data_IF_392107422675
#
_entry.id   IF_392107422675
#
_cell.length_a   1.000
_cell.length_b   1.000
_cell.length_c   1.000
_cell.angle_alpha   90.00
_cell.angle_beta   90.00
_cell.angle_gamma   90.00
#
_symmetry.space_group_name_H-M   'P 1'
#
loop_
_entity.id
_entity.type
_entity.pdbx_description
1 polymer ?
#
# COMPACT_ATOMS: atom_id res chain seq x y z
N UNK A 1 22.48 -11.70 -6.06
CA UNK A 1 22.32 -10.01 -6.11
C UNK A 1 21.45 -9.80 -4.64
N UNK A 2 20.60 -10.10 -4.57
CA UNK A 2 19.30 -10.20 -3.21
C UNK A 2 20.53 -10.22 -2.33
N UNK A 3 20.99 -11.52 -1.78
CA UNK A 3 22.02 -11.35 -0.76
C UNK A 3 23.04 -10.38 -0.33
N UNK A 4 23.34 -9.39 -1.57
CA UNK A 4 24.43 -8.90 -1.59
C UNK A 4 23.95 -7.25 -1.63
N UNK A 5 22.75 -6.89 -1.33
CA UNK A 5 22.40 -5.64 -0.99
C UNK A 5 22.83 -5.18 0.24
N UNK A 6 23.48 -3.89 0.55
CA UNK A 6 23.48 -3.48 2.12
C UNK A 6 22.58 -2.60 2.28
N UNK A 7 21.38 -3.89 2.95
CA UNK A 7 20.14 -3.21 3.49
C UNK A 7 20.50 -1.85 4.78
N UNK A 8 21.62 -2.26 5.43
CA UNK A 8 22.22 -0.85 6.15
C UNK A 8 22.66 0.33 5.84
N UNK A 9 23.04 0.31 4.57
CA UNK A 9 23.30 1.44 3.92
C UNK A 9 22.31 2.21 3.67
N UNK A 10 21.36 1.58 3.01
CA UNK A 10 20.06 2.13 2.62
C UNK A 10 18.85 2.71 3.73
N UNK A 11 18.84 1.44 4.63
CA UNK A 11 18.40 2.30 6.09
C UNK A 11 19.06 3.67 6.50
N UNK A 12 20.75 3.59 6.47
CA UNK A 12 21.07 4.31 7.48
C UNK A 12 20.72 5.75 6.53
N UNK A 13 20.52 5.69 4.99
CA UNK A 13 20.27 7.01 4.35
C UNK A 13 18.71 7.79 4.42
N UNK A 14 17.86 6.39 4.57
CA UNK A 14 16.52 6.13 4.84
C UNK A 14 16.24 7.59 6.41
N UNK A 15 17.25 6.99 7.07
CA UNK A 15 17.18 7.34 8.47
C UNK A 15 17.63 8.80 8.35
N UNK A 16 18.73 9.20 8.42
CA UNK A 16 19.12 10.51 7.61
C UNK A 16 18.57 11.42 7.03
N UNK A 17 17.43 10.85 6.11
CA UNK A 17 16.74 11.44 5.28
C UNK A 17 15.28 11.37 6.19
N UNK A 18 14.57 10.92 7.11
CA UNK A 18 13.39 11.08 7.63
C UNK A 18 12.60 12.14 7.07
N UNK A 19 12.87 13.29 7.79
CA UNK A 19 12.07 14.61 7.25
C UNK A 19 11.46 14.47 5.90
N UNK A 20 12.05 13.92 4.74
CA UNK A 20 12.53 13.89 3.45
C UNK A 20 10.78 13.42 3.32
N UNK A 21 10.14 11.85 3.75
CA UNK A 21 9.08 12.45 3.33
C UNK A 21 7.56 12.43 4.01
N UNK A 22 7.95 13.56 4.75
CA UNK A 22 6.94 15.12 4.93
C UNK A 22 7.17 16.05 3.77
N UNK A 23 8.63 16.06 3.63
CA UNK A 23 8.54 16.81 1.93
C UNK A 23 8.06 16.16 0.86
N UNK A 24 8.30 15.56 0.69
CA UNK A 24 7.34 14.50 -0.90
C UNK A 24 6.31 14.47 -0.38
N UNK A 25 5.62 14.00 0.66
CA UNK A 25 4.19 14.18 0.64
C UNK A 25 3.86 15.70 0.85
N UNK A 26 4.26 16.81 1.29
CA UNK A 26 3.84 18.28 0.80
C UNK A 26 3.70 18.47 -0.66
N UNK A 27 5.29 18.13 -1.39
CA UNK A 27 5.35 18.34 -2.66
C UNK A 27 4.50 17.71 -3.53
N UNK A 28 4.15 16.12 -3.58
CA UNK A 28 2.55 15.61 -4.10
C UNK A 28 1.86 16.42 -3.95
N UNK A 29 1.17 17.00 -2.54
CA UNK A 29 -0.07 17.63 -2.35
C UNK A 29 -0.09 18.44 -3.50
N UNK A 30 1.18 19.47 -3.22
CA UNK A 30 1.19 20.69 -3.97
C UNK A 30 1.01 20.52 -5.71
N UNK A 31 1.73 19.41 -6.56
CA UNK A 31 1.61 18.51 -7.38
C UNK A 31 0.91 18.23 -8.09
N UNK A 32 0.32 17.57 -7.22
CA UNK A 32 -1.38 16.83 -7.61
C UNK A 32 -2.51 18.11 -7.81
N UNK A 33 -2.21 18.80 -6.92
CA UNK A 33 -4.09 19.70 -6.85
C UNK A 33 -3.55 21.13 -7.95
N UNK A 34 -2.12 21.36 -8.35
CA UNK A 34 -1.42 22.48 -9.21
C UNK A 34 -1.20 22.06 -10.26
N UNK A 35 -1.21 20.27 -10.90
CA UNK A 35 -1.44 20.04 -12.31
C UNK A 35 -3.16 19.80 -12.58
N UNK A 36 -3.98 19.50 -11.39
CA UNK A 36 -5.54 19.55 -11.56
C UNK A 36 -5.85 20.83 -11.87
N UNK A 37 -5.35 21.92 -11.31
CA UNK A 37 -5.84 23.22 -11.41
C UNK A 37 -5.33 23.42 -13.04
N UNK A 38 -4.18 23.14 -13.48
CA UNK A 38 -3.28 23.14 -14.41
C UNK A 38 -4.57 22.81 -15.52
N UNK A 39 -4.60 21.40 -15.75
CA UNK A 39 -5.12 20.66 -16.81
C UNK A 39 -6.57 20.59 -16.79
N UNK A 40 -7.21 21.80 -15.92
CA UNK A 40 -8.60 22.66 -16.37
C UNK A 40 -9.16 22.89 -17.63
N UNK A 41 -8.17 23.66 -18.31
CA UNK A 41 -8.39 24.70 -19.48
C UNK A 41 -7.54 23.52 -20.52
N UNK A 42 -7.01 22.33 -20.32
CA UNK A 42 -6.42 21.69 -21.33
C UNK A 42 -7.13 20.21 -21.14
N UNK A 43 -7.68 19.76 -22.39
CA UNK A 43 -7.68 18.48 -22.92
C UNK A 43 -6.93 17.37 -22.14
N UNK A 44 -7.65 16.32 -22.03
CA UNK A 44 -7.04 15.20 -21.34
C UNK A 44 -6.36 14.59 -22.16
N UNK A 45 -5.10 13.82 -21.70
CA UNK A 45 -4.15 13.00 -22.59
C UNK A 45 -4.80 11.81 -22.77
N UNK A 46 -4.51 11.46 -23.41
CA UNK A 46 -4.44 9.67 -23.74
C UNK A 46 -2.97 8.86 -23.44
N UNK A 47 -3.49 8.65 -22.46
CA UNK A 47 -2.50 7.89 -21.53
C UNK A 47 -2.58 6.55 -21.30
N UNK A 48 -2.80 5.82 -22.03
CA UNK A 48 -3.64 4.61 -22.35
C UNK A 48 -2.56 3.22 -21.95
N UNK A 49 -1.49 3.40 -22.90
CA UNK A 49 -0.01 2.88 -23.34
C UNK A 49 0.67 3.03 -22.43
N UNK A 50 0.97 4.34 -22.21
CA UNK A 50 1.70 4.80 -20.06
C UNK A 50 1.23 3.86 -19.28
N UNK A 51 -0.11 3.93 -18.98
CA UNK A 51 -0.62 3.74 -17.91
C UNK A 51 -0.76 1.99 -17.72
N UNK A 52 -0.82 1.42 -18.70
CA UNK A 52 -0.65 0.08 -18.85
C UNK A 52 0.59 -0.65 -18.37
N UNK A 53 1.43 -0.28 -19.54
CA UNK A 53 2.69 -0.54 -19.06
C UNK A 53 3.52 -0.08 -17.61
N UNK A 54 2.93 1.30 -16.88
CA UNK A 54 3.13 1.56 -15.51
C UNK A 54 2.43 0.40 -14.56
N UNK A 55 1.18 0.41 -14.75
CA UNK A 55 0.14 -0.92 -13.95
C UNK A 55 1.27 -1.92 -13.85
N UNK A 56 1.25 -2.86 -15.16
CA UNK A 56 2.24 -4.07 -15.82
C UNK A 56 3.21 -4.03 -15.04
N UNK A 57 4.50 -2.98 -14.73
CA UNK A 57 5.32 -2.80 -14.15
C UNK A 57 4.92 -3.16 -12.90
N UNK A 58 4.27 -2.32 -12.16
CA UNK A 58 3.78 -2.60 -10.78
C UNK A 58 3.08 -3.75 -10.34
N UNK A 59 2.10 -4.61 -11.20
CA UNK A 59 1.96 -5.93 -11.01
C UNK A 59 3.04 -6.98 -11.08
N UNK A 60 4.27 -6.94 -12.15
CA UNK A 60 5.26 -8.09 -11.72
C UNK A 60 6.08 -7.17 -10.47
N UNK A 61 6.87 -6.43 -10.28
CA UNK A 61 7.20 -6.13 -8.73
C UNK A 61 6.12 -6.97 -7.81
N UNK A 62 5.04 -6.33 -7.83
CA UNK A 62 3.76 -6.97 -6.55
C UNK A 62 3.83 -8.41 -6.45
N UNK A 63 3.94 -9.27 -7.62
CA UNK A 63 3.58 -10.49 -7.63
C UNK A 63 5.26 -10.95 -7.11
N UNK A 64 6.05 -10.79 -7.92
CA UNK A 64 7.36 -11.15 -7.24
C UNK A 64 8.13 -11.07 -5.68
N UNK A 65 7.41 -9.64 -5.33
CA UNK A 65 8.24 -8.89 -3.92
C UNK A 65 7.19 -10.23 -3.03
N UNK A 66 5.68 -10.54 -3.28
CA UNK A 66 4.78 -10.66 -2.06
C UNK A 66 5.63 -12.42 -2.28
N UNK A 67 5.80 -13.18 -3.65
CA UNK A 67 6.40 -14.59 -3.63
C UNK A 67 7.37 -14.58 -2.60
N UNK A 68 8.56 -14.04 -2.42
CA UNK A 68 9.48 -13.45 -1.99
C UNK A 68 9.52 -13.33 -0.43
N UNK A 69 8.45 -12.37 -0.12
CA UNK A 69 8.40 -11.75 1.50
C UNK A 69 7.50 -13.20 2.13
N UNK A 70 6.76 -14.10 1.61
CA UNK A 70 5.56 -14.86 1.57
C UNK A 70 6.83 -15.84 2.28
N UNK A 71 7.23 -16.48 1.32
CA UNK A 71 8.46 -17.82 1.87
C UNK A 71 8.94 -17.44 2.94
N UNK A 72 9.31 -16.01 3.22
CA UNK A 72 9.74 -16.34 4.49
C UNK A 72 8.67 -15.89 5.63
N UNK A 73 7.72 -15.36 5.61
CA UNK A 73 6.70 -15.44 6.61
C UNK A 73 5.84 -16.66 6.61
N UNK A 74 5.60 -17.23 5.88
CA UNK A 74 4.93 -18.91 6.20
C UNK A 74 5.89 -19.54 6.78
N UNK A 75 7.71 -19.46 6.63
CA UNK A 75 8.46 -19.88 7.49
C UNK A 75 8.57 -19.32 9.03
N UNK A 76 8.32 -18.32 9.06
CA UNK A 76 7.91 -17.76 10.79
C UNK A 76 7.11 -18.13 11.03
N UNK A 77 5.84 -18.15 10.44
CA UNK A 77 4.39 -18.53 10.83
C UNK A 77 4.60 -20.05 11.60
N UNK A 78 4.94 -21.36 10.50
CA UNK A 78 4.91 -22.46 11.04
C UNK A 78 5.55 -22.90 11.93
N UNK A 79 7.52 -22.33 12.11
CA UNK A 79 8.47 -22.78 12.71
C UNK A 79 8.46 -21.97 14.08
N UNK A 80 7.83 -21.00 14.64
CA UNK A 80 7.97 -19.61 15.28
C UNK A 80 6.46 -19.26 15.78
N UNK A 81 5.64 -20.02 15.24
CA UNK A 81 4.52 -19.33 15.86
C UNK A 81 3.66 -17.89 15.52
N UNK A 82 2.23 -17.43 15.34
CA UNK A 82 1.69 -16.36 15.25
C UNK A 82 2.34 -15.28 15.68
N UNK A 83 2.42 -14.97 17.23
CA UNK A 83 2.74 -14.32 18.15
C UNK A 83 4.23 -13.95 17.20
N UNK A 84 5.23 -14.55 17.36
CA UNK A 84 6.93 -14.48 16.85
C UNK A 84 7.06 -14.04 15.22
N UNK A 85 5.92 -14.80 14.54
CA UNK A 85 6.10 -13.83 13.24
C UNK A 85 5.61 -12.78 12.87
N UNK A 86 4.98 -12.40 13.57
CA UNK A 86 4.38 -10.62 13.64
C UNK A 86 5.73 -10.20 14.80
N UNK A 87 6.18 -10.26 15.59
CA UNK A 87 7.13 -9.51 16.22
C UNK A 87 8.23 -9.59 15.36
N UNK A 88 8.65 -10.26 14.80
CA UNK A 88 10.43 -11.06 13.98
C UNK A 88 10.28 -9.12 13.11
N UNK A 89 11.87 -8.80 13.41
CA UNK A 89 12.22 -8.29 12.84
C UNK A 89 13.29 -8.97 11.51
N UNK A 90 12.88 -10.32 11.55
CA UNK A 90 13.90 -10.91 10.65
C UNK A 90 13.52 -10.56 9.06
N UNK A 91 12.28 -10.26 9.23
CA UNK A 91 12.13 -10.02 7.35
C UNK A 91 12.97 -8.62 7.14
N UNK A 92 13.46 -7.83 8.01
CA UNK A 92 14.23 -6.70 7.09
C UNK A 92 16.06 -6.92 7.16
N UNK A 93 16.15 -8.32 7.99
CA UNK A 93 17.40 -8.72 8.27
C UNK A 93 18.00 -9.78 7.01
N UNK A 94 17.13 -10.44 6.96
CA UNK A 94 16.92 -12.01 6.26
C UNK A 94 17.18 -11.30 4.72
N UNK A 95 18.61 -12.40 3.91
CA UNK A 95 18.60 -12.23 2.72
C UNK A 95 18.26 -11.78 1.42
N UNK A 96 17.05 -12.27 1.36
CA UNK A 96 16.24 -12.12 0.38
C UNK A 96 15.17 -11.16 0.82
N UNK A 97 14.31 -10.98 2.10
CA UNK A 97 13.80 -10.04 2.04
C UNK A 97 13.65 -8.92 2.43
N UNK A 98 15.25 -8.65 2.81
CA UNK A 98 15.52 -7.28 3.32
C UNK A 98 15.40 -6.20 2.16
N UNK A 99 15.98 -6.88 0.90
CA UNK A 99 15.72 -6.11 -0.44
C UNK A 99 14.23 -5.83 -0.63
N UNK A 100 12.87 -6.80 -0.70
CA UNK A 100 11.65 -6.37 -1.20
C UNK A 100 10.97 -5.62 -0.08
N UNK A 101 11.32 -6.02 1.23
CA UNK A 101 11.10 -4.67 2.03
C UNK A 101 11.33 -3.40 1.72
N UNK A 102 12.78 -3.11 1.44
CA UNK A 102 13.13 -2.21 1.29
C UNK A 102 12.52 -1.16 0.13
N UNK A 103 12.51 -2.49 -0.99
CA UNK A 103 11.50 -1.90 -2.36
C UNK A 103 10.39 -1.39 -2.22
N UNK A 104 9.59 -2.50 -1.54
CA UNK A 104 8.40 -2.15 -0.71
C UNK A 104 8.18 -0.81 -0.29
N UNK A 105 9.15 -0.07 1.02
CA UNK A 105 9.30 0.99 0.89
C UNK A 105 9.35 2.23 0.00
N UNK A 106 10.63 1.75 -0.89
CA UNK A 106 10.61 2.99 -2.16
C UNK A 106 9.00 2.71 -3.19
N UNK A 107 8.63 1.69 -3.47
CA UNK A 107 7.46 1.60 -4.77
C UNK A 107 6.38 2.51 -4.21
N UNK A 108 6.34 2.73 -2.63
CA UNK A 108 5.26 3.62 -2.31
C UNK A 108 5.29 5.09 -2.67
N UNK A 109 6.42 5.60 -3.02
CA UNK A 109 6.59 7.00 -3.65
C UNK A 109 6.53 6.68 -5.17
N UNK A 110 7.35 5.75 -5.35
CA UNK A 110 6.62 5.45 -7.23
C UNK A 110 5.06 5.67 -6.96
N UNK A 111 4.37 5.23 -6.54
CA UNK A 111 2.88 4.42 -6.83
C UNK A 111 2.16 6.07 -6.39
N UNK A 112 2.94 7.06 -6.07
CA UNK A 112 2.59 8.43 -6.36
C UNK A 112 1.62 8.76 -7.69
N UNK A 113 2.77 8.44 -8.48
CA UNK A 113 2.27 8.37 -10.32
C UNK A 113 1.09 7.85 -10.48
N UNK A 114 0.44 7.55 -10.00
CA UNK A 114 -1.01 7.08 -10.07
C UNK A 114 -1.78 7.67 -10.17
N UNK A 115 -2.24 8.70 -9.05
CA UNK A 115 -2.15 9.92 -8.98
C UNK A 115 -2.27 11.29 -10.11
N UNK A 116 -0.99 11.11 -10.60
CA UNK A 116 -0.45 11.94 -11.82
C UNK A 116 -1.12 11.53 -12.79
N UNK A 117 -1.56 10.29 -13.55
CA UNK A 117 -1.89 9.78 -14.89
C UNK A 117 -3.49 9.62 -14.41
N UNK A 118 -4.47 10.00 -12.89
CA UNK A 118 -5.93 10.19 -12.79
C UNK A 118 -5.70 11.57 -13.30
N UNK A 119 -4.92 12.59 -12.63
CA UNK A 119 -4.92 14.37 -12.89
C UNK A 119 -4.73 14.64 -14.28
N UNK A 120 -4.08 14.00 -15.07
CA UNK A 120 -3.38 14.04 -16.46
C UNK A 120 -4.59 13.89 -17.40
N UNK A 121 -5.20 12.47 -17.09
CA UNK A 121 -6.32 11.93 -17.95
C UNK A 121 -7.79 12.51 -17.54
N UNK A 122 -7.83 14.32 -16.87
CA UNK A 122 -9.12 14.55 -16.31
C UNK A 122 -9.96 13.74 -15.63
N UNK A 123 -9.67 12.41 -14.99
CA UNK A 123 -10.45 11.49 -14.08
C UNK A 123 -10.86 11.94 -12.92
N UNK A 124 -11.57 11.74 -12.31
CA UNK A 124 -12.45 12.14 -10.85
C UNK A 124 -11.11 11.79 -9.50
N UNK A 125 -10.26 12.90 -9.23
CA UNK A 125 -9.93 12.42 -8.26
C UNK A 125 -10.36 12.41 -7.20
N UNK A 126 -10.88 10.88 -6.33
CA UNK A 126 -11.53 10.78 -4.79
C UNK A 126 -10.54 10.71 -3.94
N UNK A 127 -10.67 11.67 -2.89
CA UNK A 127 -10.41 11.15 -1.70
C UNK A 127 -9.49 10.23 -1.03
N UNK A 128 -10.36 9.16 -1.05
CA UNK A 128 -9.83 7.78 -1.06
C UNK A 128 -8.43 7.30 -1.61
N UNK A 129 -8.53 7.97 -2.35
CA UNK A 129 -7.16 7.85 -3.66
C UNK A 129 -6.06 8.82 -3.08
N UNK A 130 -5.71 9.60 -3.27
CA UNK A 130 -4.88 10.56 -2.77
C UNK A 130 -4.79 10.74 -1.08
N UNK A 131 -5.69 10.26 -0.27
CA UNK A 131 -5.63 10.48 1.28
C UNK A 131 -4.97 8.97 1.56
N UNK A 132 -4.97 7.85 0.70
CA UNK A 132 -4.54 6.44 0.81
C UNK A 132 -2.80 6.54 0.47
N UNK A 133 -2.65 6.96 -0.52
CA UNK A 133 -1.73 7.26 -1.33
C UNK A 133 -0.36 7.99 -0.49
N UNK A 134 -0.71 8.94 -0.33
CA UNK A 134 0.39 10.11 0.62
C UNK A 134 0.31 9.45 2.38
N UNK A 135 -0.78 8.58 3.10
CA UNK A 135 -0.62 8.48 4.50
C UNK A 135 0.13 6.91 4.32
N UNK A 136 -0.16 6.03 3.14
CA UNK A 136 0.60 4.97 3.21
C UNK A 136 2.21 4.97 2.74
N UNK A 137 2.46 5.87 1.63
CA UNK A 137 3.40 6.02 2.01
C UNK A 137 4.82 6.95 3.09
N UNK A 138 3.65 7.63 3.88
CA UNK A 138 4.56 8.22 5.18
C UNK A 138 4.57 7.11 6.35
N UNK A 139 3.10 6.38 6.26
CA UNK A 139 3.51 5.34 7.34
C UNK A 139 4.35 4.50 7.01
N UNK A 140 4.67 3.38 5.67
CA UNK A 140 5.92 2.57 5.45
C UNK A 140 7.12 3.18 5.22
N UNK A 141 7.36 4.78 4.99
CA UNK A 141 8.69 5.41 5.23
C UNK A 141 8.95 5.59 6.92
N UNK A 142 7.86 5.90 7.77
CA UNK A 142 8.74 5.73 9.41
C UNK A 142 8.67 4.32 9.91
N UNK A 143 7.60 3.31 9.57
CA UNK A 143 7.62 2.13 9.67
C UNK A 143 9.16 1.70 9.20
N UNK A 144 9.33 1.34 8.35
CA UNK A 144 10.53 0.53 7.72
C UNK A 144 11.96 1.55 8.30
N UNK A 145 12.31 2.91 8.29
CA UNK A 145 13.42 2.90 9.40
C UNK A 145 13.62 2.36 10.87
N UNK A 146 12.72 2.69 11.63
CA UNK A 146 12.02 2.38 12.51
C UNK A 146 11.71 0.42 12.77
N UNK A 147 12.23 -0.22 11.80
CA UNK A 147 12.32 -1.47 11.76
C UNK A 147 10.86 -2.39 12.76
N UNK A 148 9.82 -1.62 12.26
CA UNK A 148 8.50 -1.99 13.30
C UNK A 148 7.61 -3.26 13.02
N UNK A 149 7.71 -3.60 14.32
CA UNK A 149 7.21 -5.51 14.33
C UNK A 149 5.43 -4.97 13.37
N UNK A 150 5.38 -6.62 12.88
CA UNK A 150 4.19 -6.56 12.18
C UNK A 150 4.03 -6.25 10.38
N UNK A 151 5.62 -5.52 10.33
CA UNK A 151 5.87 -5.05 8.66
C UNK A 151 6.06 -5.97 7.97
N UNK A 152 6.31 -7.57 8.31
CA UNK A 152 6.64 -8.44 7.14
C UNK A 152 4.70 -8.37 6.78
N UNK A 153 4.24 -8.78 7.87
CA UNK A 153 2.55 -8.82 7.04
C UNK A 153 2.11 -7.94 6.30
N UNK A 154 2.03 -6.60 6.88
CA UNK A 154 1.98 -5.24 6.22
C UNK A 154 2.67 -5.32 5.07
N UNK A 155 3.73 -5.56 4.64
CA UNK A 155 4.04 -5.23 3.29
C UNK A 155 3.81 -7.11 2.29
N UNK A 156 3.54 -8.04 3.21
CA UNK A 156 3.36 -9.08 2.13
C UNK A 156 1.30 -9.45 1.78
N UNK A 157 0.87 -8.92 2.55
CA UNK A 157 -1.04 -8.79 2.45
C UNK A 157 -0.86 -7.86 1.44
N UNK A 158 -0.26 -6.14 1.46
CA UNK A 158 0.09 -5.21 0.66
C UNK A 158 0.30 -5.28 -0.77
N UNK A 159 1.52 -6.30 -0.71
CA UNK A 159 2.01 -7.00 -2.05
C UNK A 159 0.96 -7.69 -2.86
N UNK A 160 0.50 -9.01 -2.21
CA UNK A 160 -1.35 -9.54 -2.32
C UNK A 160 -1.84 -8.95 -2.91
N UNK A 161 -2.33 -7.86 -2.18
CA UNK A 161 -3.39 -7.00 -2.50
C UNK A 161 -3.31 -6.35 -3.84
N UNK A 162 -2.41 -5.14 -4.13
CA UNK A 162 -1.48 -4.85 -5.08
C UNK A 162 -1.33 -5.53 -6.12
N UNK A 163 -0.93 -6.74 -6.29
CA UNK A 163 -0.50 -7.77 -7.43
C UNK A 163 -2.22 -7.64 -8.10
N UNK A 164 -3.20 -7.77 -7.17
CA UNK A 164 -4.78 -8.22 -7.93
C UNK A 164 -5.17 -6.62 -8.39
N UNK A 165 -4.59 -5.96 -7.77
CA UNK A 165 -5.12 -4.36 -8.06
C UNK A 165 -4.88 -3.99 -9.31
N UNK A 166 -3.19 -3.55 -9.41
CA UNK A 166 -2.71 -3.54 -10.65
C UNK A 166 -2.73 -4.40 -11.69
N UNK A 167 -3.15 -5.59 -11.92
CA UNK A 167 -3.41 -6.30 -12.57
C UNK A 167 -4.73 -6.54 -13.34
N UNK A 168 -5.66 -5.83 -12.67
CA UNK A 168 -7.29 -5.18 -13.09
C UNK A 168 -7.18 -3.80 -13.88
N UNK A 169 -5.85 -3.11 -13.40
CA UNK A 169 -5.54 -1.39 -13.63
C UNK A 169 -5.03 -2.17 -15.54
N UNK A 170 -4.00 -3.24 -15.24
CA UNK A 170 -3.43 -3.35 -16.86
C UNK A 170 -4.54 -3.76 -17.77
N UNK A 171 -5.32 -4.71 -17.37
CA UNK A 171 -6.06 -5.43 -18.15
C UNK A 171 -7.67 -3.94 -18.04
N UNK A 172 -8.11 -2.67 -17.57
CA UNK A 172 -8.76 -1.88 -17.59
C UNK A 172 -7.69 -0.73 -18.77
N UNK A 173 -6.74 -0.81 -18.53
CA UNK A 173 -5.84 -0.01 -19.13
C UNK A 173 -5.62 -0.74 -20.74
N UNK A 174 -5.58 -1.69 -21.11
CA UNK A 174 -6.03 -2.29 -22.41
C UNK A 174 -7.07 -2.05 -23.18
N UNK A 175 -8.20 -1.47 -22.50
CA UNK A 175 -9.69 -1.27 -22.83
C UNK A 175 -10.59 -2.28 -22.75
N UNK A 176 -10.06 -3.53 -22.05
CA UNK A 176 -10.85 -4.72 -21.83
C UNK A 176 -11.92 -4.29 -20.36
N UNK A 177 -13.21 -4.68 -20.83
CA UNK A 177 -14.26 -4.53 -20.10
C UNK A 177 -13.97 -5.81 -18.56
N UNK A 178 -13.80 -5.45 -17.79
CA UNK A 178 -13.76 -6.14 -16.55
C UNK A 178 -14.73 -6.41 -15.91
N UNK A 179 -15.38 -7.30 -15.64
CA UNK A 179 -17.11 -7.88 -14.69
C UNK A 179 -16.93 -7.52 -13.46
N UNK A 180 -18.05 -6.91 -13.29
CA UNK A 180 -18.47 -6.19 -12.01
C UNK A 180 -17.85 -6.79 -10.70
N UNK A 181 -17.97 -8.16 -10.40
CA UNK A 181 -17.94 -9.20 -9.59
C UNK A 181 -16.42 -8.79 -9.19
N UNK A 182 -15.30 -9.04 -10.50
CA UNK A 182 -14.26 -9.25 -10.28
C UNK A 182 -13.72 -7.66 -9.54
N UNK A 183 -13.94 -6.68 -9.80
CA UNK A 183 -13.88 -5.35 -9.10
C UNK A 183 -14.48 -5.09 -7.76
N UNK A 184 -15.54 -6.12 -7.37
CA UNK A 184 -15.61 -6.36 -6.04
C UNK A 184 -14.74 -7.11 -5.18
N UNK A 185 -14.30 -8.20 -6.01
CA UNK A 185 -13.76 -9.03 -4.78
C UNK A 185 -12.39 -8.26 -4.84
N UNK A 186 -11.98 -8.03 -5.55
CA UNK A 186 -10.81 -6.72 -5.15
C UNK A 186 -11.03 -5.77 -4.08
N UNK A 187 -11.54 -5.30 -4.17
CA UNK A 187 -12.28 -4.06 -2.94
C UNK A 187 -12.66 -5.23 -1.84
N UNK A 188 -13.33 -5.79 -2.03
CA UNK A 188 -13.31 -6.25 -0.05
C UNK A 188 -11.95 -6.91 -0.27
N UNK A 189 -11.44 -7.52 -1.02
CA UNK A 189 -9.75 -7.89 -0.47
C UNK A 189 -8.73 -7.04 0.25
N UNK A 190 -8.87 -5.42 -0.02
CA UNK A 190 -8.54 -4.45 0.51
C UNK A 190 -9.36 -4.11 1.87
N UNK A 191 -10.74 -4.33 1.84
CA UNK A 191 -11.03 -4.13 3.50
C UNK A 191 -10.91 -5.49 4.16
N UNK A 192 -10.31 -6.17 3.26
CA UNK A 192 -9.89 -7.54 4.36
C UNK A 192 -8.74 -7.33 5.10
N UNK A 193 -7.98 -6.64 4.02
CA UNK A 193 -6.30 -6.24 4.66
C UNK A 193 -6.53 -5.19 5.50
N UNK A 194 -7.32 -4.39 5.53
CA UNK A 194 -7.15 -3.13 6.42
C UNK A 194 -7.89 -3.45 7.79
N UNK A 195 -8.97 -4.23 7.55
CA UNK A 195 -9.26 -5.16 9.16
C UNK A 195 -8.01 -5.87 10.05
N UNK A 196 -7.49 -6.37 8.65
CA UNK A 196 -6.25 -7.11 9.23
C UNK A 196 -5.22 -6.50 10.04
N UNK A 197 -5.10 -5.41 9.50
CA UNK A 197 -4.12 -4.73 9.55
C UNK A 197 -4.27 -4.08 10.96
N UNK A 198 -5.43 -3.69 11.28
CA UNK A 198 -5.98 -3.03 12.68
C UNK A 198 -6.21 -3.85 13.46
N UNK A 199 -6.60 -5.33 13.63
CA UNK A 199 -6.55 -6.46 14.33
C UNK A 199 -5.00 -6.49 14.98
N UNK A 200 -4.20 -6.81 13.67
CA UNK A 200 -2.89 -6.75 13.86
C UNK A 200 -2.28 -5.35 14.93
N UNK A 201 -2.19 -4.59 15.27
CA UNK A 201 -1.99 -3.79 15.27
C UNK A 201 -2.64 -3.67 16.57
N UNK A 202 -3.61 -3.96 16.96
CA UNK A 202 -4.76 -4.60 18.36
C UNK A 202 -3.45 -5.42 19.07
N UNK A 203 -3.28 -6.48 18.95
CA UNK A 203 -2.11 -7.48 18.89
C UNK A 203 -0.61 -6.68 19.46
N UNK A 204 -0.36 -5.96 18.57
CA UNK A 204 1.13 -5.66 18.55
C UNK A 204 0.91 -4.57 19.69
N UNK A 205 -0.13 -3.93 20.43
CA UNK A 205 -0.59 -3.20 21.58
C UNK A 205 -0.15 -4.25 22.90
N UNK A 206 -1.22 -5.38 22.84
CA UNK A 206 -0.58 -5.85 23.69
C UNK A 206 0.49 -7.03 24.32
N UNK A 207 1.29 -6.81 22.94
CA UNK A 207 2.52 -7.62 23.01
C UNK A 207 3.87 -6.63 23.17
N UNK A 208 3.70 -5.37 22.95
CA UNK A 208 4.29 -4.30 23.53
C UNK A 208 5.39 -4.56 24.93
N UNK A 209 4.81 -4.99 25.81
CA UNK A 209 5.12 -5.03 27.07
C UNK A 209 5.98 -6.23 27.77
N UNK A 210 5.96 -7.60 26.48
CA UNK A 210 6.74 -8.25 26.29
C UNK A 210 8.20 -8.09 26.27
N UNK A 211 8.55 -7.08 25.68
CA UNK A 211 9.51 -6.69 25.00
C UNK A 211 10.29 -7.49 23.77
N UNK A 212 9.55 -8.19 23.57
CA UNK A 212 9.59 -9.45 21.94
C UNK A 212 9.04 -8.14 20.81
N UNK A 213 8.23 -7.21 20.97
CA UNK A 213 7.48 -6.48 19.82
C UNK A 213 8.28 -5.05 19.89
N UNK A 214 8.74 -4.66 19.06
CA UNK A 214 10.18 -3.52 18.63
C UNK A 214 8.77 -2.86 17.64
N UNK A 215 7.92 -1.63 18.97
CA UNK A 215 7.15 -0.78 18.22
C UNK A 215 7.55 0.70 18.98
N UNK A 216 7.02 1.71 18.98
CA UNK A 216 6.39 2.99 19.30
C UNK A 216 5.79 3.61 19.77
N UNK A 217 4.79 3.95 20.63
CA UNK A 217 3.76 4.33 20.40
C UNK A 217 2.85 5.18 19.57
N UNK A 218 3.80 6.01 19.47
CA UNK A 218 3.18 7.34 18.44
C UNK A 218 3.05 6.51 17.23
N UNK A 219 3.75 5.52 16.69
CA UNK A 219 3.68 5.30 15.38
C UNK A 219 2.42 4.18 15.61
N UNK A 220 2.31 3.42 16.30
CA UNK A 220 0.95 2.25 16.39
C UNK A 220 -0.24 2.92 16.44
N UNK A 221 -0.21 4.25 17.40
CA UNK A 221 -1.08 5.20 17.24
C UNK A 221 -1.12 5.81 15.98
N UNK A 222 -0.64 6.27 15.28
CA UNK A 222 -0.38 6.72 13.79
C UNK A 222 -1.16 5.84 13.14
N UNK A 223 -0.33 4.58 13.08
CA UNK A 223 -0.93 3.69 12.18
C UNK A 223 -2.01 2.92 12.19
N UNK A 224 -3.13 2.79 13.26
CA UNK A 224 -3.60 2.38 13.74
C UNK A 224 -4.77 3.57 13.20
N UNK A 225 -4.78 4.56 13.58
CA UNK A 225 -5.80 5.81 12.95
C UNK A 225 -5.76 5.61 11.54
N UNK A 226 -4.91 5.44 10.88
CA UNK A 226 -4.55 5.59 9.34
C UNK A 226 -5.70 4.87 8.78
N UNK A 227 -5.20 3.33 9.38
CA UNK A 227 -5.83 2.07 8.96
C UNK A 227 -7.13 1.79 8.90
N UNK A 228 -7.41 2.42 10.06
CA UNK A 228 -8.84 2.55 10.70
C UNK A 228 -9.63 3.15 9.79
N UNK A 229 -9.47 4.68 9.58
CA UNK A 229 -9.88 5.61 8.12
C UNK A 229 -9.91 5.40 7.23
N UNK A 230 -8.86 4.45 6.76
CA UNK A 230 -8.84 3.79 5.39
C UNK A 230 -10.06 2.43 5.21
N UNK A 231 -10.26 1.97 6.03
CA UNK A 231 -11.25 1.24 6.69
C UNK A 231 -12.47 1.68 6.57
N UNK A 232 -12.89 2.74 6.89
CA UNK A 232 -14.21 3.50 7.42
C UNK A 232 -14.21 3.95 5.49
N UNK A 233 -13.35 4.48 4.94
CA UNK A 233 -13.25 5.50 3.68
C UNK A 233 -13.86 4.22 2.34
N UNK A 234 -13.28 3.12 2.75
CA UNK A 234 -13.24 1.71 1.32
C UNK A 234 -14.59 1.23 1.81
N UNK A 235 -15.26 1.13 3.02
CA UNK A 235 -16.67 0.97 3.47
C UNK A 235 -17.53 1.71 3.08
N UNK A 236 -17.37 2.72 2.97
CA UNK A 236 -18.06 3.81 2.72
C UNK A 236 -18.15 4.11 0.68
N UNK A 237 -17.07 3.78 0.07
CA UNK A 237 -16.73 3.53 -1.47
C UNK A 237 -17.55 1.95 -1.96
N UNK A 238 -17.30 1.36 -1.03
CA UNK A 238 -17.91 -0.36 -1.21
C UNK A 238 -19.56 -0.39 -1.44
N UNK A 239 -20.00 0.62 -0.48
CA UNK A 239 -21.60 0.81 0.26
C UNK A 239 -21.93 1.60 -1.29
N UNK A 240 -21.67 2.72 -1.40
CA UNK A 240 -22.23 3.56 -2.37
C UNK A 240 -21.59 3.41 -3.86
N UNK A 241 -20.61 2.14 -4.22
CA UNK A 241 -20.48 2.13 -5.65
C UNK A 241 -21.43 0.78 -5.70
N UNK A 242 -21.24 -0.07 -4.83
CA UNK A 242 -22.17 -1.64 -5.24
C UNK A 242 -23.23 -2.10 -4.41
N UNK A 243 -23.50 -1.17 -3.87
CA UNK A 243 -24.61 -1.78 -3.07
C UNK A 243 -25.74 -0.38 -3.22
N UNK A 244 -25.63 0.30 -3.27
CA UNK A 244 -26.25 2.11 -3.57
C UNK A 244 -27.38 1.95 -4.97
N UNK A 245 -26.78 1.16 -5.48
CA UNK A 245 -27.73 1.13 -7.30
C UNK A 245 -27.86 -0.07 -7.48
N UNK A 246 -27.96 -1.41 -6.58
CA UNK A 246 -28.87 -2.51 -6.39
C UNK A 246 -30.22 -1.63 -6.09
N UNK A 247 -30.03 -1.21 -4.65
CA UNK A 247 -31.28 -0.40 -3.73
C UNK A 247 -32.67 0.77 -5.30
N UNK A 248 -31.68 1.29 -5.90
CA UNK A 248 -32.71 1.37 -7.00
C UNK A 248 -33.35 0.82 -7.94
N UNK A 249 -32.98 -0.82 -7.95
CA UNK A 249 -33.64 -1.59 -8.84
C UNK A 249 -34.62 -2.72 -8.42
N UNK A 250 -34.69 -3.16 -6.65
CA UNK A 250 -35.27 -2.99 -5.83
C UNK A 250 -37.02 -2.43 -5.51
N UNK A 251 -36.90 -0.89 -5.74
CA UNK A 251 -38.03 -0.25 -5.43
C UNK A 251 -38.79 0.51 -6.66
N UNK A 252 -38.74 0.02 -7.84
CA UNK A 252 -39.80 0.69 -9.05
C UNK A 252 -40.40 -1.09 -9.83
#
# INVERSE_FOLDING_TARGET
FEKNFNSLAARKWMVENRYKALIVGAVYLILVFGIQHFMKERRAYHLRTPLALWSFGLTLFSVIGAWRVWKQMVFLLLTKGFKQSVCSQSVYIHPVSKLWVCLFALSKLVELGDTVFIVLRKKKLIFVHWYHHLTAALVTWFSYNDMVAGGGWVTALNLSVHALTYCYYTVTATGIRVPRPIAMIITTSQMVQMTGFVIMNVFLSFWKDDKVCHTTWPLLLCSSWIYTTLLVLFCNFFFKTYLSCTRKSKGE
#
